data_IF_013881494484
#
_entry.id   IF_013881494484
#
_cell.length_a   1.000
_cell.length_b   1.000
_cell.length_c   1.000
_cell.angle_alpha   90.00
_cell.angle_beta   90.00
_cell.angle_gamma   90.00
#
_symmetry.space_group_name_H-M   'P 1'
#
loop_
_entity.id
_entity.type
_entity.pdbx_description
1 polymer ?
#
# COMPACT_ATOMS: atom_id res chain seq x y z
N UNK A 1 30.96 26.68 19.39
CA UNK A 1 29.93 27.78 18.60
C UNK A 1 28.81 25.90 18.04
N UNK A 2 29.36 24.80 18.42
CA UNK A 2 28.50 23.72 17.65
C UNK A 2 27.27 23.33 18.99
N UNK A 3 27.69 23.68 19.80
CA UNK A 3 26.75 22.83 21.11
C UNK A 3 25.14 24.09 21.31
N UNK A 4 25.10 24.81 20.74
CA UNK A 4 23.85 26.41 20.84
C UNK A 4 23.00 25.78 19.84
N UNK A 5 23.02 25.01 18.94
CA UNK A 5 21.98 24.87 17.96
C UNK A 5 21.21 23.65 18.19
N UNK A 6 21.65 22.95 18.89
CA UNK A 6 21.04 21.45 19.33
C UNK A 6 20.29 21.53 20.49
N UNK A 7 20.47 22.70 21.65
CA UNK A 7 19.81 23.28 22.58
C UNK A 7 18.73 24.29 22.37
N UNK A 8 18.71 24.89 20.94
CA UNK A 8 17.56 25.73 20.46
C UNK A 8 16.39 25.02 20.43
N UNK A 9 17.33 23.88 19.04
CA UNK A 9 16.03 23.18 18.87
C UNK A 9 15.07 21.99 19.73
N UNK A 10 15.89 21.87 20.47
CA UNK A 10 15.04 21.16 21.90
C UNK A 10 14.42 21.78 22.93
N UNK A 11 14.99 22.92 22.82
CA UNK A 11 14.13 23.69 23.89
C UNK A 11 12.55 24.23 22.79
N UNK A 12 13.04 24.56 21.50
CA UNK A 12 11.67 24.87 20.63
C UNK A 12 10.52 23.57 20.51
N UNK A 13 11.10 22.10 20.49
CA UNK A 13 10.50 21.28 20.16
C UNK A 13 9.37 21.12 21.95
N UNK A 14 10.13 21.16 22.84
CA UNK A 14 9.56 21.28 23.92
C UNK A 14 8.29 21.94 24.29
N UNK A 15 8.78 23.59 23.81
CA UNK A 15 7.75 24.31 24.36
C UNK A 15 6.53 24.07 23.08
N UNK A 16 6.60 23.72 22.18
CA UNK A 16 5.85 23.27 21.20
C UNK A 16 4.73 22.48 21.61
N UNK A 17 5.29 21.06 22.48
CA UNK A 17 4.44 20.01 23.09
C UNK A 17 3.60 20.58 24.52
N UNK A 18 4.44 21.54 25.21
CA UNK A 18 3.62 21.87 25.99
C UNK A 18 2.45 23.14 25.71
N UNK A 19 2.52 23.80 24.19
CA UNK A 19 1.61 24.54 23.97
C UNK A 19 0.43 23.84 23.05
N UNK A 20 0.55 22.39 22.81
CA UNK A 20 -0.55 21.64 22.47
C UNK A 20 -1.25 20.77 23.51
N UNK A 21 -0.76 20.94 25.07
CA UNK A 21 -1.08 20.20 26.52
C UNK A 21 -2.14 21.32 26.83
N UNK A 22 -1.85 22.69 26.48
CA UNK A 22 -3.03 23.44 27.06
C UNK A 22 -4.38 24.15 26.58
N UNK A 23 -4.04 23.48 25.31
CA UNK A 23 -5.83 23.02 24.63
C UNK A 23 -6.71 22.72 25.06
N UNK A 24 -7.05 23.07 25.87
CA UNK A 24 -8.35 23.03 26.97
C UNK A 24 -9.70 22.92 26.15
N UNK A 25 -9.81 21.98 25.89
CA UNK A 25 -12.10 21.47 25.50
C UNK A 25 -12.54 22.28 26.57
N UNK A 26 -13.37 23.04 25.89
CA UNK A 26 -14.45 23.85 27.25
C UNK A 26 -15.11 22.63 27.31
N UNK A 27 -15.35 22.34 28.41
CA UNK A 27 -16.53 21.32 29.15
C UNK A 27 -17.65 22.35 28.88
N UNK A 28 -18.75 22.26 28.15
CA UNK A 28 -19.74 22.75 27.62
C UNK A 28 -20.65 22.61 28.84
N UNK A 29 -21.42 23.57 29.67
CA UNK A 29 -22.09 23.69 30.86
C UNK A 29 -23.86 23.25 30.24
N UNK A 30 -24.49 22.30 30.83
CA UNK A 30 -25.75 21.90 30.75
C UNK A 30 -26.50 23.60 31.25
N UNK A 31 -27.50 23.98 30.54
CA UNK A 31 -28.67 24.73 30.83
C UNK A 31 -29.63 24.17 30.07
N UNK A 32 -30.83 24.13 30.40
CA UNK A 32 -32.20 23.53 29.75
C UNK A 32 -32.90 24.63 28.57
N UNK A 33 -33.94 24.24 28.39
CA UNK A 33 -34.37 24.26 26.61
C UNK A 33 -35.00 25.56 26.66
N UNK A 34 -34.82 26.31 25.75
CA UNK A 34 -36.39 26.98 25.16
C UNK A 34 -35.96 27.55 23.84
N UNK A 35 -36.65 27.61 22.78
CA UNK A 35 -37.11 28.20 21.52
C UNK A 35 -35.83 28.94 20.41
N UNK A 36 -35.72 28.36 19.73
CA UNK A 36 -35.95 28.87 18.31
C UNK A 36 -34.93 28.88 17.11
N UNK A 37 -35.74 27.91 16.55
CA UNK A 37 -35.63 28.38 14.97
C UNK A 37 -34.27 28.68 14.02
N UNK A 38 -33.54 27.86 13.15
CA UNK A 38 -32.97 28.64 12.15
C UNK A 38 -31.24 28.99 12.31
N UNK A 39 -30.28 27.69 13.14
CA UNK A 39 -29.02 27.60 12.78
C UNK A 39 -28.46 26.66 12.45
N UNK A 40 -29.07 25.66 12.38
CA UNK A 40 -28.46 24.19 11.82
C UNK A 40 -27.25 23.89 10.71
N UNK A 41 -27.20 25.40 9.54
CA UNK A 41 -26.86 25.53 8.31
C UNK A 41 -25.32 26.09 8.29
N UNK A 42 -25.35 26.70 9.12
CA UNK A 42 -23.39 27.34 9.18
C UNK A 42 -22.56 26.53 10.46
N UNK A 43 -23.48 25.65 11.33
CA UNK A 43 -22.76 24.73 12.04
C UNK A 43 -21.88 23.53 11.51
N UNK A 44 -22.76 23.45 10.88
CA UNK A 44 -21.87 22.27 9.96
C UNK A 44 -20.85 22.49 9.08
N UNK A 45 -21.11 23.61 8.35
CA UNK A 45 -19.91 24.03 7.56
C UNK A 45 -18.73 24.45 8.00
N UNK A 46 -18.93 24.79 8.81
CA UNK A 46 -17.68 25.34 10.49
C UNK A 46 -16.67 24.12 10.90
N UNK A 47 -17.81 22.97 11.14
CA UNK A 47 -17.21 21.82 11.62
C UNK A 47 -16.41 21.10 10.06
N UNK A 48 -16.55 20.96 9.28
CA UNK A 48 -16.13 20.70 8.38
C UNK A 48 -14.72 21.31 7.51
N UNK A 49 -15.00 22.75 7.61
CA UNK A 49 -13.90 22.96 7.29
C UNK A 49 -12.78 23.12 8.55
N UNK A 50 -13.31 22.98 9.53
CA UNK A 50 -12.18 22.74 10.84
C UNK A 50 -11.53 21.13 10.45
N UNK A 51 -12.40 20.11 10.66
CA UNK A 51 -11.82 19.04 10.60
C UNK A 51 -10.92 18.91 9.09
N UNK A 52 -11.65 19.49 7.92
CA UNK A 52 -10.54 19.31 6.62
C UNK A 52 -9.07 20.28 6.81
N UNK A 53 -9.17 21.45 7.87
CA UNK A 53 -8.12 22.06 8.13
C UNK A 53 -7.23 20.74 8.87
N UNK A 54 -7.42 20.35 10.06
CA UNK A 54 -6.86 19.85 10.84
C UNK A 54 -6.16 18.06 9.98
N UNK A 55 -6.73 17.31 9.21
CA UNK A 55 -7.01 16.72 8.38
C UNK A 55 -5.44 17.20 7.37
N UNK A 56 -5.90 18.37 6.71
CA UNK A 56 -4.78 19.07 5.83
C UNK A 56 -3.18 19.72 6.61
N UNK A 57 -3.60 19.88 7.29
CA UNK A 57 -2.40 20.37 8.48
C UNK A 57 -1.90 19.08 9.30
N UNK A 58 -2.14 17.85 9.55
CA UNK A 58 -1.70 16.58 9.93
C UNK A 58 -1.07 15.77 9.17
N UNK A 59 -1.87 15.80 7.49
CA UNK A 59 -1.47 15.42 6.51
C UNK A 59 0.44 15.93 6.04
N UNK A 60 0.63 17.11 6.12
CA UNK A 60 1.58 17.82 6.14
C UNK A 60 2.19 17.88 6.96
N UNK A 61 2.65 17.91 7.96
CA UNK A 61 3.12 17.65 9.16
C UNK A 61 3.77 15.86 9.37
N UNK A 62 2.56 15.18 9.31
CA UNK A 62 3.34 13.61 9.14
C UNK A 62 4.24 13.47 7.92
N UNK A 63 4.16 13.97 6.97
CA UNK A 63 5.23 14.32 5.95
C UNK A 63 6.86 14.43 6.06
N UNK A 64 6.70 15.51 6.85
CA UNK A 64 7.81 16.53 7.18
C UNK A 64 8.86 15.74 8.61
N UNK A 65 7.71 14.76 8.79
CA UNK A 65 8.52 14.17 10.93
C UNK A 65 9.18 12.79 10.31
N UNK A 66 9.86 12.82 8.94
CA UNK A 66 11.16 11.85 8.69
C UNK A 66 12.21 11.98 9.75
N UNK A 67 12.39 11.49 10.90
CA UNK A 67 13.33 11.75 11.37
C UNK A 67 14.82 11.39 10.74
N UNK A 68 15.31 12.96 10.79
CA UNK A 68 16.54 12.54 9.99
C UNK A 68 17.78 11.52 10.65
N UNK A 69 18.09 10.14 9.93
CA UNK A 69 18.23 9.06 10.39
C UNK A 69 17.86 7.50 9.59
N UNK A 70 16.36 8.02 9.16
CA UNK A 70 15.80 6.83 9.09
C UNK A 70 15.10 6.83 8.28
N UNK A 71 15.88 6.78 7.12
CA UNK A 71 15.91 6.39 5.31
C UNK A 71 15.23 5.26 5.49
N UNK A 72 14.05 4.60 5.47
CA UNK A 72 14.22 3.65 4.39
C UNK A 72 14.12 3.24 2.75
N UNK A 73 14.18 2.40 2.47
CA UNK A 73 14.74 2.08 1.32
C UNK A 73 13.41 0.65 0.88
N UNK A 74 12.57 0.89 -0.59
CA UNK A 74 11.96 0.10 -1.01
C UNK A 74 12.93 -1.07 -1.59
N UNK A 75 12.63 -2.38 -1.14
CA UNK A 75 12.61 -3.53 -1.48
C UNK A 75 11.35 -4.54 -2.17
N UNK A 76 11.67 -4.62 -3.05
CA UNK A 76 10.64 -5.69 -4.12
C UNK A 76 11.49 -6.79 -4.57
N UNK A 77 11.20 -8.09 -4.22
CA UNK A 77 11.31 -9.53 -4.58
C UNK A 77 10.86 -10.41 -5.28
N UNK A 78 10.79 -10.14 -6.30
CA UNK A 78 9.76 -10.90 -7.91
C UNK A 78 10.83 -12.31 -8.33
N UNK A 79 9.32 -12.91 -8.73
CA UNK A 79 10.64 -14.39 -9.85
C UNK A 79 11.49 -13.59 -10.60
N UNK A 80 11.27 -12.43 -11.28
CA UNK A 80 11.84 -11.97 -12.38
C UNK A 80 12.97 -11.40 -12.36
N UNK A 81 12.95 -10.25 -11.15
CA UNK A 81 13.92 -9.20 -10.75
C UNK A 81 13.82 -9.10 -9.21
N UNK A 82 14.89 -8.41 -8.56
CA UNK A 82 15.09 -7.47 -7.50
C UNK A 82 14.85 -6.40 -8.01
N UNK A 83 13.78 -5.21 -7.02
CA UNK A 83 14.68 -3.98 -7.63
C UNK A 83 14.28 -2.95 -6.06
N UNK A 84 15.15 -1.75 -6.15
CA UNK A 84 15.51 -1.29 -5.24
C UNK A 84 15.30 0.04 -5.56
N UNK A 85 14.67 0.90 -4.39
CA UNK A 85 14.77 2.34 -4.79
C UNK A 85 14.56 3.20 -3.00
N UNK A 86 14.71 4.63 -3.43
CA UNK A 86 14.61 5.57 -2.34
C UNK A 86 14.02 6.85 -3.09
N UNK A 87 13.26 7.55 -2.30
CA UNK A 87 12.86 8.63 -2.80
C UNK A 87 12.65 9.60 -1.58
N UNK A 88 12.39 10.94 -2.68
CA UNK A 88 12.70 12.29 -1.53
C UNK A 88 11.44 13.29 -1.87
N UNK A 89 11.24 14.37 -1.23
CA UNK A 89 10.88 15.30 -1.83
C UNK A 89 11.28 16.37 -2.01
N UNK A 90 11.22 16.88 -3.04
CA UNK A 90 11.74 18.96 -2.87
C UNK A 90 11.11 19.55 -2.52
N UNK A 91 11.47 21.07 -2.24
CA UNK A 91 10.71 21.75 -1.40
C UNK A 91 8.98 21.90 -1.83
N UNK A 92 8.60 21.61 -3.40
CA UNK A 92 7.07 22.66 -3.40
C UNK A 92 6.38 20.54 -3.01
N UNK A 93 7.11 19.79 -2.40
CA UNK A 93 6.23 18.58 -1.95
C UNK A 93 6.68 17.17 -3.04
N UNK A 94 6.86 17.49 -4.52
CA UNK A 94 7.12 17.18 -5.70
C UNK A 94 8.35 15.99 -5.15
N UNK A 95 7.67 14.59 -5.62
CA UNK A 95 8.28 13.06 -5.66
C UNK A 95 9.80 13.49 -6.50
N UNK A 96 10.85 12.75 -5.97
CA UNK A 96 11.78 12.79 -6.74
C UNK A 96 12.29 10.94 -6.85
N UNK A 97 12.58 10.68 -7.70
CA UNK A 97 13.57 9.07 -7.82
C UNK A 97 14.88 8.92 -7.22
N UNK A 98 15.81 9.55 -5.87
CA UNK A 98 16.88 9.61 -5.74
C UNK A 98 17.89 8.29 -6.24
N UNK A 99 17.84 7.49 -6.01
CA UNK A 99 18.24 6.01 -5.78
C UNK A 99 17.27 4.81 -6.31
N UNK A 100 17.64 4.22 -7.28
CA UNK A 100 17.11 3.24 -8.39
C UNK A 100 18.14 2.28 -8.33
N UNK A 101 18.09 1.04 -8.80
CA UNK A 101 18.84 -0.11 -9.59
C UNK A 101 17.82 -1.31 -9.21
N UNK A 102 18.31 -2.31 -10.26
CA UNK A 102 17.22 -3.46 -10.46
C UNK A 102 18.19 -4.76 -10.97
N UNK A 103 18.07 -6.15 -11.18
CA UNK A 103 18.93 -6.94 -10.67
C UNK A 103 17.99 -7.95 -11.28
N UNK A 104 17.80 -8.78 -12.77
CA UNK A 104 17.51 -9.98 -12.86
C UNK A 104 17.84 -10.77 -12.72
N UNK A 105 17.23 -11.83 -12.43
CA UNK A 105 16.96 -12.98 -11.51
C UNK A 105 17.39 -14.10 -12.60
N UNK A 106 18.26 -14.85 -12.66
CA UNK A 106 18.25 -15.87 -13.37
C UNK A 106 17.56 -17.06 -13.01
N UNK A 107 16.98 -17.67 -14.05
CA UNK A 107 15.45 -18.07 -14.21
C UNK A 107 16.01 -19.64 -12.99
N UNK A 108 17.18 -19.90 -13.89
CA UNK A 108 17.83 -21.63 -13.04
C UNK A 108 18.27 -21.51 -11.99
N UNK A 109 18.80 -20.60 -11.58
CA UNK A 109 19.64 -20.17 -9.95
C UNK A 109 17.86 -20.32 -9.18
N UNK A 110 16.67 -19.67 -9.63
CA UNK A 110 15.77 -19.10 -8.65
C UNK A 110 14.96 -20.75 -9.26
N UNK A 111 14.53 -21.60 -8.24
CA UNK A 111 13.62 -22.58 -8.17
C UNK A 111 12.02 -21.88 -8.27
N UNK A 112 11.10 -23.33 -8.29
CA UNK A 112 9.73 -22.60 -8.22
C UNK A 112 9.42 -21.76 -7.44
N UNK A 113 9.81 -22.14 -6.15
CA UNK A 113 9.61 -20.55 -4.86
C UNK A 113 10.97 -19.82 -4.44
N UNK A 114 10.91 -18.81 -5.05
CA UNK A 114 12.16 -17.84 -4.15
C UNK A 114 12.21 -17.72 -3.20
N UNK A 115 11.54 -18.31 -2.30
CA UNK A 115 11.90 -18.37 -0.69
C UNK A 115 12.92 -19.29 -0.61
N UNK A 116 13.03 -20.78 -1.28
CA UNK A 116 14.22 -21.92 -1.49
C UNK A 116 15.56 -20.82 -1.92
N UNK A 117 15.37 -20.22 -2.56
CA UNK A 117 16.53 -19.60 -3.11
C UNK A 117 17.80 -18.21 -2.27
N UNK A 118 17.33 -18.73 -1.29
CA UNK A 118 17.51 -17.47 0.06
C UNK A 118 18.60 -17.07 -0.56
N UNK A 119 19.99 -18.01 -0.96
CA UNK A 119 21.71 -17.35 -0.32
C UNK A 119 21.48 -16.38 -1.60
N UNK A 120 21.26 -16.94 -3.14
CA UNK A 120 21.36 -16.22 -4.45
C UNK A 120 20.38 -15.01 -4.28
N UNK A 121 19.29 -14.92 -3.87
CA UNK A 121 18.49 -14.09 -4.20
C UNK A 121 18.87 -12.85 -2.63
N UNK A 122 19.76 -13.17 -1.62
CA UNK A 122 20.15 -12.19 -0.85
C UNK A 122 21.54 -11.82 -1.29
N UNK A 123 22.14 -12.38 -2.34
CA UNK A 123 23.14 -11.92 -3.07
C UNK A 123 22.73 -10.82 -3.94
N UNK A 124 21.81 -11.38 -4.84
CA UNK A 124 21.33 -10.20 -5.73
C UNK A 124 20.67 -8.79 -5.25
N UNK A 125 20.02 -9.08 -4.23
CA UNK A 125 19.74 -7.85 -2.89
C UNK A 125 20.76 -6.69 -2.65
N UNK A 126 21.96 -7.50 -2.04
CA UNK A 126 23.17 -6.71 -1.94
C UNK A 126 23.96 -6.13 -3.15
N UNK A 127 24.24 -6.59 -4.01
CA UNK A 127 24.29 -5.97 -5.42
C UNK A 127 23.88 -4.71 -5.96
N UNK A 128 21.42 -5.46 -6.07
CA UNK A 128 20.99 -4.34 -6.01
C UNK A 128 21.40 -2.66 -5.49
N UNK A 129 21.36 -3.12 -3.69
CA UNK A 129 21.71 -2.03 -3.17
C UNK A 129 23.06 -1.17 -3.66
N UNK A 130 23.99 -2.06 -3.64
CA UNK A 130 25.25 -0.91 -3.83
C UNK A 130 25.34 -0.33 -5.53
N UNK A 131 24.59 -1.27 -6.38
CA UNK A 131 24.40 -0.64 -7.76
C UNK A 131 23.68 1.07 -7.60
N UNK A 132 22.89 0.98 -7.02
CA UNK A 132 21.69 1.90 -6.26
C UNK A 132 22.33 2.88 -5.35
N UNK A 133 23.29 2.73 -5.00
CA UNK A 133 24.47 3.74 -3.87
C UNK A 133 23.60 3.63 -2.53
N UNK A 134 22.23 2.74 -2.45
CA UNK A 134 21.57 2.92 -1.35
C UNK A 134 22.87 2.67 0.37
N UNK A 135 22.97 3.16 1.10
CA UNK A 135 23.37 3.25 1.64
C UNK A 135 22.45 2.71 3.31
N UNK A 136 21.06 3.02 3.14
CA UNK A 136 20.22 2.78 4.74
C UNK A 136 20.45 0.82 4.43
N UNK A 137 20.52 0.81 6.13
CA UNK A 137 20.14 -0.41 6.62
C UNK A 137 18.35 -0.86 6.46
N UNK A 138 17.79 0.11 6.72
CA UNK A 138 16.49 -0.03 6.82
C UNK A 138 15.47 0.23 5.76
N UNK A 139 14.67 -0.94 5.33
CA UNK A 139 13.80 -1.42 4.36
C UNK A 139 12.28 -1.87 4.44
N UNK A 140 11.67 -1.36 3.81
CA UNK A 140 10.49 -1.82 3.53
C UNK A 140 10.18 -2.62 2.33
N UNK A 141 9.38 -4.13 2.46
CA UNK A 141 9.46 -4.85 1.73
C UNK A 141 7.89 -5.39 1.39
N UNK A 142 7.31 -6.32 0.64
CA UNK A 142 5.85 -7.17 0.75
C UNK A 142 6.01 -8.39 0.50
N UNK A 143 5.29 -9.15 0.94
CA UNK A 143 5.10 -10.18 0.39
C UNK A 143 3.43 -10.17 -0.62
N UNK A 144 3.01 -11.50 -1.25
CA UNK A 144 2.64 -11.60 -2.47
C UNK A 144 0.85 -11.53 -2.00
N UNK A 145 -0.34 -11.05 -2.39
CA UNK A 145 -1.39 -11.04 -2.33
C UNK A 145 -2.19 -12.62 -2.07
N UNK A 146 -1.32 -13.34 -2.89
CA UNK A 146 -1.69 -15.18 -2.49
C UNK A 146 -1.33 -15.21 -0.95
N UNK A 147 -0.44 -14.66 -0.53
CA UNK A 147 -0.04 -15.17 1.07
C UNK A 147 -0.65 -14.04 2.02
N UNK A 148 -1.21 -13.39 2.11
CA UNK A 148 -2.17 -12.63 2.64
C UNK A 148 -3.49 -12.94 2.40
N UNK A 149 -4.36 -13.05 3.73
CA UNK A 149 -5.76 -13.07 3.79
C UNK A 149 -6.11 -11.50 4.03
N UNK A 150 -7.11 -11.19 3.14
CA UNK A 150 -7.48 -9.63 3.30
C UNK A 150 -8.88 -9.43 3.72
N UNK A 151 -9.67 -8.66 4.19
CA UNK A 151 -11.05 -8.88 4.72
C UNK A 151 -11.35 -7.65 4.93
N UNK A 152 -12.49 -6.99 4.55
CA UNK A 152 -13.01 -5.96 5.25
C UNK A 152 -14.47 -6.69 6.43
N UNK A 153 -14.55 -6.96 7.67
CA UNK A 153 -15.28 -7.09 8.54
C UNK A 153 -16.10 -6.13 9.10
N UNK A 154 -17.49 -6.26 9.09
CA UNK A 154 -18.41 -5.69 10.01
C UNK A 154 -18.96 -6.29 11.13
N UNK A 155 -18.65 -5.42 12.51
CA UNK A 155 -18.76 -5.57 13.66
C UNK A 155 -19.81 -5.05 14.79
N UNK A 156 -20.28 -4.96 15.66
CA UNK A 156 -20.90 -3.96 16.89
C UNK A 156 -19.94 -2.90 16.62
N UNK A 157 -20.67 -1.78 17.36
CA UNK A 157 -19.65 -0.23 17.86
C UNK A 157 -19.42 -0.55 19.00
N UNK A 158 -17.51 -0.39 18.94
CA UNK A 158 -16.73 -0.50 19.82
C UNK A 158 -15.80 0.99 19.81
N UNK A 159 -15.79 1.48 21.11
CA UNK A 159 -14.38 2.04 21.30
C UNK A 159 -13.03 1.39 21.24
N UNK A 160 -12.00 2.21 21.00
CA UNK A 160 -10.74 1.99 20.65
C UNK A 160 -10.44 0.45 21.74
N UNK A 161 -10.53 1.00 23.39
CA UNK A 161 -10.71 0.48 24.81
C UNK A 161 -11.36 -1.08 24.43
N UNK A 162 -12.76 -0.89 23.86
CA UNK A 162 -13.11 -2.23 23.79
C UNK A 162 -12.64 -3.15 22.75
N UNK A 163 -12.11 -1.99 21.87
CA UNK A 163 -11.99 -3.00 20.58
C UNK A 163 -10.79 -3.82 20.79
N UNK A 164 -10.02 -2.86 21.59
CA UNK A 164 -8.44 -3.80 22.11
C UNK A 164 -8.47 -5.06 22.85
N UNK A 165 -9.64 -4.93 23.80
CA UNK A 165 -10.12 -5.96 24.70
C UNK A 165 -10.50 -7.17 23.42
N UNK A 166 -11.73 -6.72 22.89
CA UNK A 166 -11.66 -7.40 22.26
C UNK A 166 -10.92 -8.68 21.29
N UNK A 167 -10.01 -7.75 21.06
CA UNK A 167 -8.66 -8.65 20.02
C UNK A 167 -7.76 -9.29 21.17
N UNK A 168 -7.82 -9.16 22.82
CA UNK A 168 -7.19 -9.57 23.72
C UNK A 168 -7.76 -10.57 23.66
N UNK A 169 -8.88 -10.88 23.76
CA UNK A 169 -9.55 -12.22 23.89
C UNK A 169 -9.58 -12.96 23.17
N UNK A 170 -9.01 -13.05 21.53
CA UNK A 170 -8.99 -13.50 20.44
C UNK A 170 -10.13 -14.10 20.05
N UNK A 171 -11.61 -13.99 20.87
CA UNK A 171 -12.43 -14.00 20.77
C UNK A 171 -13.17 -13.25 18.81
N UNK A 172 -12.62 -12.07 19.11
CA UNK A 172 -13.08 -10.92 17.54
C UNK A 172 -12.98 -11.56 16.31
N UNK A 173 -11.31 -12.15 16.39
CA UNK A 173 -11.21 -12.69 14.89
C UNK A 173 -11.84 -14.22 14.68
N UNK A 174 -12.32 -14.82 15.50
CA UNK A 174 -12.65 -16.53 15.30
C UNK A 174 -13.91 -15.99 14.79
N UNK A 175 -14.77 -15.63 15.18
CA UNK A 175 -16.07 -14.89 15.38
C UNK A 175 -16.52 -14.09 13.55
N UNK A 176 -15.26 -13.34 13.56
CA UNK A 176 -15.47 -12.29 12.09
C UNK A 176 -14.57 -13.03 10.97
N UNK A 177 -13.72 -13.77 11.25
CA UNK A 177 -12.92 -14.20 9.86
C UNK A 177 -12.75 -15.57 10.05
N UNK A 178 -12.74 -16.19 9.65
CA UNK A 178 -12.89 -17.81 9.39
C UNK A 178 -11.42 -18.21 8.49
N UNK A 179 -10.76 -18.78 9.38
CA UNK A 179 -9.23 -19.27 9.12
C UNK A 179 -9.14 -20.56 9.16
N UNK A 180 -8.82 -20.87 8.20
CA UNK A 180 -8.19 -22.34 8.28
C UNK A 180 -7.05 -23.34 9.24
N UNK A 181 -6.31 -21.91 9.94
CA UNK A 181 -5.26 -22.73 10.79
C UNK A 181 -5.67 -21.69 11.82
N UNK A 182 -4.45 -22.32 13.17
CA UNK A 182 -5.04 -21.51 14.37
C UNK A 182 -4.62 -20.02 14.22
N UNK A 183 -4.74 -18.85 14.82
CA UNK A 183 -4.89 -17.49 14.90
C UNK A 183 -3.02 -17.10 15.13
N UNK A 184 -2.83 -17.74 16.20
CA UNK A 184 -1.19 -17.97 16.37
C UNK A 184 -0.42 -18.41 15.30
N UNK A 185 -0.50 -19.23 14.30
CA UNK A 185 -0.07 -19.08 13.30
C UNK A 185 0.19 -18.33 12.37
N UNK A 186 -0.04 -16.71 12.41
CA UNK A 186 -0.71 -15.61 11.75
C UNK A 186 0.11 -14.16 12.35
N UNK A 187 0.42 -13.36 11.26
CA UNK A 187 0.68 -11.92 12.08
C UNK A 187 -0.63 -11.61 11.60
N UNK A 188 -1.10 -10.40 12.23
CA UNK A 188 -2.26 -9.96 11.95
C UNK A 188 -2.27 -8.64 12.26
N UNK A 189 -2.57 -7.76 11.36
CA UNK A 189 -2.83 -6.32 11.35
C UNK A 189 -4.28 -5.85 10.74
N UNK A 190 -4.83 -4.96 11.58
CA UNK A 190 -5.92 -4.70 11.77
C UNK A 190 -5.97 -3.41 11.42
N UNK A 191 -7.12 -2.12 10.90
CA UNK A 191 -7.13 -1.03 11.10
C UNK A 191 -9.37 -0.74 11.01
N UNK A 192 -9.62 -0.03 11.76
CA UNK A 192 -11.02 0.68 11.91
C UNK A 192 -11.26 1.56 10.59
N UNK A 193 -12.09 1.35 9.74
CA UNK A 193 -12.35 2.08 8.34
C UNK A 193 -13.04 3.19 8.83
N UNK A 194 -14.25 2.42 9.29
CA UNK A 194 -15.91 3.24 9.31
C UNK A 194 -16.22 2.83 10.64
N UNK A 195 -16.72 4.12 11.06
CA UNK A 195 -17.84 3.74 12.34
C UNK A 195 -19.15 4.55 12.11
N UNK A 196 -20.36 3.57 12.25
CA UNK A 196 -21.69 4.43 12.16
C UNK A 196 -22.18 3.99 12.71
N UNK A 197 -22.55 5.29 13.44
CA UNK A 197 -23.33 5.15 14.62
C UNK A 197 -24.96 4.92 14.74
N UNK A 198 -25.52 5.41 13.43
CA UNK A 198 -26.94 5.44 13.06
C UNK A 198 -26.88 3.75 13.24
N UNK A 199 -25.98 2.74 12.50
CA UNK A 199 -25.89 1.09 12.50
C UNK A 199 -25.93 0.64 13.66
N UNK A 200 -25.34 1.27 14.59
CA UNK A 200 -24.52 0.96 15.41
C UNK A 200 -23.30 -0.13 15.26
N UNK A 201 -23.08 0.09 13.90
CA UNK A 201 -21.33 -1.08 13.60
C UNK A 201 -20.64 -0.59 13.17
N UNK A 202 -19.38 -1.19 12.71
CA UNK A 202 -18.04 -0.81 12.44
C UNK A 202 -17.77 -1.28 11.39
N UNK A 203 -16.84 -0.93 10.36
CA UNK A 203 -15.77 -1.81 9.68
C UNK A 203 -14.32 -1.57 10.09
N UNK A 204 -13.66 -2.68 10.12
CA UNK A 204 -12.01 -3.27 10.38
C UNK A 204 -11.94 -4.33 8.93
N UNK A 205 -10.38 -3.31 8.85
CA UNK A 205 -9.55 -4.03 8.07
C UNK A 205 -9.04 -4.96 8.63
N UNK A 206 -8.90 -6.09 8.23
CA UNK A 206 -8.49 -7.51 8.47
C UNK A 206 -7.29 -7.74 7.77
N UNK A 207 -6.06 -7.67 7.83
CA UNK A 207 -4.51 -8.31 7.30
C UNK A 207 -4.30 -9.51 7.92
N UNK A 208 -3.75 -10.55 7.57
CA UNK A 208 -2.95 -11.65 7.87
C UNK A 208 -2.37 -12.59 6.83
N UNK A 209 -1.12 -13.00 7.54
CA UNK A 209 -0.38 -13.79 6.72
C UNK A 209 0.19 -14.53 7.52
N UNK A 210 0.44 -16.02 6.95
CA UNK A 210 1.67 -16.68 7.94
C UNK A 210 2.64 -16.68 8.95
N UNK A 211 3.36 -16.60 9.95
CA UNK A 211 3.97 -16.55 10.38
C UNK A 211 5.58 -16.90 9.50
N UNK A 212 5.24 -18.61 8.96
CA UNK A 212 6.21 -18.95 8.05
C UNK A 212 6.70 -17.95 7.08
N UNK A 213 5.56 -17.27 6.50
CA UNK A 213 5.65 -16.68 5.13
C UNK A 213 6.47 -14.74 5.24
N UNK A 214 6.10 -14.71 6.56
CA UNK A 214 6.46 -13.26 7.15
C UNK A 214 8.22 -13.57 7.17
N UNK A 215 8.29 -14.46 8.36
CA UNK A 215 9.38 -14.58 8.67
C UNK A 215 10.57 -15.16 7.23
N UNK A 216 10.11 -15.67 6.43
CA UNK A 216 11.14 -16.44 5.51
C UNK A 216 11.30 -15.00 4.12
N UNK A 217 10.59 -14.27 3.93
CA UNK A 217 10.46 -13.25 3.54
C UNK A 217 11.96 -11.93 4.39
N UNK A 218 11.38 -11.90 5.29
CA UNK A 218 12.62 -10.92 6.57
C UNK A 218 13.80 -11.90 6.79
N UNK A 219 13.86 -13.26 6.23
CA UNK A 219 15.18 -13.92 6.48
C UNK A 219 16.13 -13.43 5.44
N UNK A 220 15.41 -13.26 3.85
CA UNK A 220 16.35 -13.19 3.01
C UNK A 220 16.78 -11.50 3.06
N UNK A 221 16.26 -10.34 3.51
CA UNK A 221 16.55 -9.09 3.91
C UNK A 221 17.61 -9.14 4.33
N UNK A 222 17.46 -9.88 6.06
CA UNK A 222 18.32 -9.80 7.04
C UNK A 222 19.57 -10.76 6.19
N UNK A 223 19.39 -11.62 5.93
CA UNK A 223 20.49 -12.09 5.22
C UNK A 223 21.62 -11.67 4.15
N UNK A 224 20.70 -10.55 3.14
CA UNK A 224 21.68 -9.45 2.69
C UNK A 224 21.99 -8.63 3.61
N UNK A 225 22.30 -9.14 4.76
CA UNK A 225 22.43 -7.61 5.57
C UNK A 225 22.02 -5.92 6.19
N UNK A 226 20.47 -6.14 5.91
CA UNK A 226 19.23 -4.91 5.74
C UNK A 226 18.67 -5.23 7.15
N UNK A 227 17.92 -4.69 7.52
CA UNK A 227 16.91 -4.60 8.65
C UNK A 227 15.21 -4.32 8.23
N UNK A 228 15.05 -5.42 7.76
CA UNK A 228 13.61 -5.09 7.32
C UNK A 228 12.60 -4.39 8.88
N UNK A 229 11.92 -2.85 8.05
CA UNK A 229 11.36 -2.63 8.86
C UNK A 229 9.81 -2.24 8.78
N UNK A 230 9.32 -2.74 7.61
CA UNK A 230 7.84 -2.44 7.10
C UNK A 230 8.27 -3.95 6.46
N UNK A 231 7.08 -4.85 6.55
CA UNK A 231 6.44 -5.98 5.86
C UNK A 231 5.23 -5.36 5.43
N UNK A 232 4.92 -4.98 4.21
CA UNK A 232 3.28 -4.89 3.96
C UNK A 232 2.93 -6.21 2.41
N UNK A 233 1.55 -6.12 2.14
CA UNK A 233 1.50 -6.67 1.23
C UNK A 233 0.94 -5.78 -0.40
N UNK A 234 1.72 -6.72 -1.89
CA UNK A 234 1.65 -6.04 -2.88
C UNK A 234 0.70 -5.46 -3.42
N UNK A 235 -0.50 -5.89 -2.89
CA UNK A 235 -1.51 -4.75 -3.48
C UNK A 235 -1.85 -3.52 -3.04
N UNK A 236 -1.39 -3.21 -1.53
CA UNK A 236 -1.07 -1.84 -0.74
C UNK A 236 0.01 -1.35 -1.46
N UNK A 237 0.75 -1.50 -1.82
CA UNK A 237 1.87 -0.92 -1.91
C UNK A 237 1.55 -0.66 -3.48
N UNK A 238 1.10 -1.10 -4.75
CA UNK A 238 0.65 -0.88 -5.66
C UNK A 238 -0.77 0.53 -5.15
N UNK A 239 -1.29 0.16 -4.36
CA UNK A 239 -2.21 1.51 -4.31
C UNK A 239 -1.55 3.18 -3.62
N UNK A 240 -0.45 2.41 -2.79
CA UNK A 240 0.59 4.15 -2.45
C UNK A 240 0.96 4.43 -4.09
N UNK A 241 1.16 3.89 -4.68
CA UNK A 241 2.07 4.29 -5.89
C UNK A 241 1.33 4.78 -6.76
N UNK A 242 0.15 4.56 -6.52
CA UNK A 242 -1.62 4.99 -7.72
C UNK A 242 -1.58 6.18 -6.83
N UNK A 243 -1.74 6.11 -5.37
CA UNK A 243 -2.42 7.74 -4.65
C UNK A 243 -1.36 8.84 -5.17
N UNK A 244 -0.05 8.75 -4.98
CA UNK A 244 1.35 9.22 -5.73
C UNK A 244 1.29 9.47 -7.28
N UNK A 245 0.84 9.25 -8.07
CA UNK A 245 0.58 9.57 -9.23
C UNK A 245 -0.23 11.21 -9.93
N UNK A 246 0.37 11.48 -10.62
CA UNK A 246 -0.61 12.57 -11.51
C UNK A 246 -1.88 12.57 -12.06
N UNK A 247 -2.16 11.06 -12.45
CA UNK A 247 -3.21 10.50 -12.90
C UNK A 247 -4.11 10.78 -11.82
N UNK A 248 -4.00 10.34 -11.01
CA UNK A 248 -5.24 10.59 -9.63
C UNK A 248 -5.39 12.12 -9.41
N UNK A 249 -4.21 12.83 -9.34
CA UNK A 249 -4.50 14.04 -9.14
C UNK A 249 -5.06 14.79 -9.83
N UNK A 250 -5.18 14.78 -11.02
CA UNK A 250 -6.05 15.53 -12.04
C UNK A 250 -7.40 14.82 -12.72
N UNK A 251 -7.57 13.51 -12.33
CA UNK A 251 -8.97 12.72 -12.15
C UNK A 251 -9.24 12.40 -10.88
N UNK A 252 -9.43 13.28 -9.89
CA UNK A 252 -9.73 12.25 -8.58
C UNK A 252 -10.97 12.27 -8.25
N UNK A 253 -11.79 12.40 -9.67
CA UNK A 253 -13.48 12.55 -9.64
C UNK A 253 -13.83 10.61 -10.46
N UNK A 254 -12.53 10.80 -11.16
CA UNK A 254 -12.51 9.10 -11.56
C UNK A 254 -12.44 8.12 -11.08
N UNK A 255 -13.15 7.51 -10.46
CA UNK A 255 -13.12 5.58 -10.15
C UNK A 255 -12.38 4.82 -11.32
N UNK A 256 -11.25 4.08 -10.33
CA UNK A 256 -10.12 3.12 -11.21
C UNK A 256 -9.95 2.02 -10.46
N UNK A 257 -9.74 1.29 -11.03
CA UNK A 257 -8.98 -0.12 -10.81
C UNK A 257 -7.48 -0.39 -11.47
N UNK A 258 -7.03 -1.31 -10.46
CA UNK A 258 -5.77 -1.68 -10.72
C UNK A 258 -6.15 -3.57 -11.00
N UNK A 259 -5.29 -3.63 -11.84
CA UNK A 259 -5.40 -5.25 -12.60
C UNK A 259 -4.14 -5.18 -12.64
N UNK A 260 -3.70 -6.58 -11.70
CA UNK A 260 -2.42 -7.59 -11.44
C UNK A 260 -2.52 -8.52 -12.58
N UNK A 261 -1.65 -8.86 -13.92
CA UNK A 261 -1.92 -9.68 -14.43
C UNK A 261 -0.27 -10.16 -15.10
N UNK A 262 0.05 -11.25 -13.96
CA UNK A 262 1.04 -11.95 -13.86
C UNK A 262 1.28 -13.08 -13.70
N UNK A 263 2.22 -14.12 -13.78
CA UNK A 263 2.56 -15.35 -13.54
C UNK A 263 1.52 -15.76 -12.12
N UNK A 264 1.83 -15.25 -11.53
CA UNK A 264 1.27 -15.94 -10.16
C UNK A 264 -0.03 -15.36 -9.57
N UNK A 265 0.19 -14.17 -9.70
CA UNK A 265 -0.41 -12.94 -9.23
C UNK A 265 -1.67 -12.40 -10.22
N UNK A 266 -2.84 -12.83 -10.32
CA UNK A 266 -4.04 -12.46 -10.83
C UNK A 266 -5.53 -11.66 -10.18
N UNK A 267 -5.51 -10.54 -10.09
CA UNK A 267 -6.57 -10.07 -9.21
C UNK A 267 -6.80 -8.35 -10.09
N UNK A 268 -8.55 -8.33 -9.42
CA UNK A 268 -8.68 -6.83 -9.50
C UNK A 268 -8.92 -6.09 -8.40
N UNK A 269 -8.07 -4.94 -8.35
CA UNK A 269 -8.13 -3.93 -6.99
C UNK A 269 -8.80 -2.68 -7.11
N UNK A 270 -10.01 -2.69 -6.83
CA UNK A 270 -10.93 -1.62 -6.67
C UNK A 270 -10.88 -0.82 -5.56
N UNK A 271 -10.26 0.53 -5.61
CA UNK A 271 -9.93 1.41 -4.24
C UNK A 271 -11.11 2.19 -4.06
N UNK A 272 -12.28 1.70 -3.08
CA UNK A 272 -13.57 2.21 -2.61
C UNK A 272 -12.71 2.81 -1.17
N UNK A 273 -13.32 4.38 -1.12
CA UNK A 273 -13.28 4.91 0.27
C UNK A 273 -11.55 4.62 1.21
N UNK A 274 -10.80 5.03 -0.06
CA UNK A 274 -9.51 4.58 0.30
C UNK A 274 -8.79 2.92 0.77
N UNK A 275 -9.84 1.89 0.72
CA UNK A 275 -9.80 0.46 1.10
C UNK A 275 -9.63 -0.31 -0.34
N UNK A 276 -9.12 -1.15 -0.77
CA UNK A 276 -8.81 -1.63 -1.36
C UNK A 276 -9.51 -2.85 -1.26
N UNK A 277 -10.77 -3.12 -2.91
CA UNK A 277 -11.62 -4.57 -2.82
C UNK A 277 -11.33 -4.95 -3.60
N UNK A 278 -10.93 -6.60 -3.41
CA UNK A 278 -9.50 -7.12 -4.21
C UNK A 278 -10.53 -8.73 -4.75
N UNK A 279 -10.40 -8.55 -5.57
CA UNK A 279 -11.01 -9.79 -6.34
C UNK A 279 -10.10 -10.82 -7.30
N UNK A 280 -9.87 -11.85 -6.37
CA UNK A 280 -9.03 -12.63 -7.21
C UNK A 280 -9.80 -13.24 -8.95
N UNK A 281 -8.92 -13.14 -9.98
CA UNK A 281 -9.37 -13.77 -11.55
C UNK A 281 -8.64 -15.19 -11.22
N UNK A 282 -9.28 -15.89 -11.71
CA UNK A 282 -8.85 -17.75 -11.55
C UNK A 282 -8.69 -18.28 -12.80
N UNK A 283 -6.94 -18.24 -13.31
CA UNK A 283 -6.53 -18.95 -14.31
C UNK A 283 -5.76 -20.72 -13.63
N UNK A 284 -6.27 -21.71 -14.46
CA UNK A 284 -5.48 -22.55 -14.76
C UNK A 284 -4.16 -22.62 -15.01
N UNK A 285 -3.37 -23.73 -14.39
CA UNK A 285 -1.83 -23.50 -14.96
C UNK A 285 -1.97 -23.44 -16.60
N UNK A 286 -2.66 -24.16 -17.55
CA UNK A 286 -2.11 -24.47 -19.19
C UNK A 286 -2.74 -23.05 -19.84
N UNK A 287 -3.98 -22.08 -18.94
CA UNK A 287 -3.99 -20.76 -19.54
C UNK A 287 -3.43 -19.88 -18.99
N UNK A 288 -2.56 -19.85 -17.88
CA UNK A 288 -1.25 -18.98 -17.67
C UNK A 288 0.03 -19.43 -18.29
N UNK A 289 0.02 -20.73 -19.13
CA UNK A 289 1.10 -20.85 -19.57
C UNK A 289 1.15 -20.13 -21.20
N UNK A 290 -0.57 -20.42 -21.95
CA UNK A 290 -0.94 -19.97 -22.74
C UNK A 290 -0.66 -18.35 -23.05
N UNK A 291 -0.87 -18.07 -22.00
CA UNK A 291 -0.80 -15.67 -21.48
C UNK A 291 0.30 -15.56 -21.65
N UNK A 292 1.44 -16.59 -20.86
CA UNK A 292 2.76 -16.46 -21.10
C UNK A 292 3.68 -16.96 -22.45
N UNK A 293 3.15 -17.56 -23.28
CA UNK A 293 3.95 -18.55 -24.20
C UNK A 293 3.09 -17.12 -25.78
N UNK A 294 2.44 -16.04 -25.50
CA UNK A 294 1.94 -15.53 -26.75
C UNK A 294 3.14 -14.11 -26.67
N UNK A 295 3.92 -14.62 -27.98
CA UNK A 295 4.77 -13.24 -29.02
C UNK A 295 4.28 -12.30 -29.10
N UNK A 296 5.02 -11.28 -29.93
CA UNK A 296 4.56 -10.34 -30.71
C UNK A 296 3.70 -10.41 -31.98
N UNK A 297 2.39 -9.91 -31.57
CA UNK A 297 2.10 -10.78 -33.34
C UNK A 297 0.64 -10.94 -32.77
N UNK A 298 -0.01 -10.90 -34.15
CA UNK A 298 -1.71 -11.75 -33.74
C UNK A 298 -1.57 -12.60 -32.57
N UNK A 299 -2.46 -12.40 -31.57
CA UNK A 299 -2.96 -13.31 -30.65
C UNK A 299 -3.85 -14.19 -31.19
N UNK A 300 -3.33 -15.94 -31.05
CA UNK A 300 -3.64 -16.90 -31.54
C UNK A 300 -5.26 -17.42 -30.74
N UNK A 301 -6.41 -18.17 -31.42
CA UNK A 301 -7.84 -18.11 -31.07
C UNK A 301 -7.73 -18.51 -29.73
N UNK A 302 -6.71 -19.53 -29.41
CA UNK A 302 -6.62 -20.28 -28.07
C UNK A 302 -6.49 -19.52 -27.08
N UNK A 303 -5.31 -18.50 -27.14
CA UNK A 303 -4.70 -17.41 -26.37
C UNK A 303 -5.74 -16.31 -25.86
N UNK A 304 -6.66 -16.17 -27.05
CA UNK A 304 -7.11 -15.09 -27.49
C UNK A 304 -8.95 -15.49 -26.43
N UNK A 305 -9.06 -17.08 -26.15
CA UNK A 305 -9.87 -17.29 -25.94
C UNK A 305 -10.06 -17.35 -24.24
N UNK A 306 -8.57 -17.38 -23.77
CA UNK A 306 -8.18 -17.39 -22.44
C UNK A 306 -8.66 -16.23 -21.92
N UNK A 307 -8.31 -15.00 -22.72
CA UNK A 307 -8.27 -13.30 -22.13
C UNK A 307 -9.43 -12.91 -21.98
N UNK A 308 -10.52 -13.89 -23.33
CA UNK A 308 -11.84 -13.50 -23.42
C UNK A 308 -12.08 -13.40 -21.72
N UNK A 309 -12.42 -15.01 -21.21
CA UNK A 309 -12.47 -15.59 -19.79
C UNK A 309 -12.10 -14.66 -18.88
N UNK A 310 -10.66 -14.09 -19.00
CA UNK A 310 -10.07 -13.64 -17.96
C UNK A 310 -11.06 -12.24 -18.18
N UNK A 311 -11.40 -11.48 -18.70
CA UNK A 311 -11.82 -10.15 -19.06
C UNK A 311 -13.74 -10.58 -18.62
N UNK A 312 -13.73 -11.34 -18.44
CA UNK A 312 -15.56 -11.67 -18.23
C UNK A 312 -15.50 -11.65 -16.96
N UNK A 313 -14.37 -12.78 -16.12
CA UNK A 313 -13.88 -12.18 -14.85
C UNK A 313 -13.82 -10.54 -13.98
N UNK A 314 -13.38 -10.35 -14.69
CA UNK A 314 -13.23 -8.43 -14.18
C UNK A 314 -13.80 -7.88 -14.42
N UNK A 315 -15.20 -8.09 -15.88
CA UNK A 315 -16.18 -7.64 -16.43
C UNK A 315 -17.22 -8.07 -14.97
N UNK A 316 -17.21 -9.20 -14.61
CA UNK A 316 -18.35 -9.87 -13.65
C UNK A 316 -18.20 -9.02 -11.89
N UNK A 317 -16.71 -9.00 -12.01
CA UNK A 317 -15.92 -8.16 -10.84
C UNK A 317 -16.56 -7.08 -10.62
N UNK A 318 -16.30 -6.30 -11.76
CA UNK A 318 -16.60 -4.88 -11.64
C UNK A 318 -18.27 -4.37 -11.61
N UNK A 319 -18.81 -5.17 -12.10
CA UNK A 319 -20.26 -5.90 -12.09
C UNK A 319 -21.12 -5.52 -10.49
N UNK A 320 -20.76 -6.13 -10.00
CA UNK A 320 -21.01 -6.85 -9.05
C UNK A 320 -20.06 -5.36 -8.30
N UNK A 321 -19.56 -4.74 -8.35
CA UNK A 321 -18.78 -3.95 -6.85
C UNK A 321 -19.68 -2.26 -7.28
N UNK A 322 -20.05 -2.10 -8.95
CA UNK A 322 -20.94 -1.20 -9.35
C UNK A 322 -22.65 -1.31 -8.81
N UNK A 323 -22.72 -2.22 -8.76
CA UNK A 323 -24.47 -2.56 -8.22
C UNK A 323 -24.58 -2.50 -6.87
N UNK A 324 -23.41 -2.64 -6.01
CA UNK A 324 -23.07 -2.22 -4.78
C UNK A 324 -23.30 -1.21 -4.66
N UNK A 325 -22.19 -0.50 -4.40
CA UNK A 325 -21.27 0.99 -4.15
C UNK A 325 -21.72 1.96 -5.02
N UNK A 326 -23.39 1.82 -6.36
CA UNK A 326 -23.60 2.85 -7.01
C UNK A 326 -22.57 3.60 -7.64
N UNK A 327 -21.56 3.33 -8.07
CA UNK A 327 -19.81 4.26 -8.60
C UNK A 327 -19.55 3.38 -9.67
N UNK A 328 -19.47 4.07 -10.60
CA UNK A 328 -18.60 3.18 -11.93
C UNK A 328 -17.15 3.05 -12.13
N UNK A 329 -16.37 2.26 -12.66
CA UNK A 329 -15.05 2.19 -12.91
C UNK A 329 -14.89 2.46 -14.15
N UNK A 330 -14.21 3.87 -14.51
CA UNK A 330 -14.25 4.10 -15.51
C UNK A 330 -12.69 3.51 -16.30
N UNK A 331 -12.16 3.69 -15.49
CA UNK A 331 -10.61 3.34 -15.84
C UNK A 331 -9.60 2.00 -14.89
N UNK A 332 -9.23 1.15 -15.97
CA UNK A 332 -8.21 0.07 -15.22
C UNK A 332 -6.62 0.47 -15.86
N UNK A 333 -6.05 0.50 -14.32
CA UNK A 333 -4.46 0.16 -14.54
C UNK A 333 -3.94 -1.05 -14.69
N UNK A 334 -3.21 -1.20 -15.31
CA UNK A 334 -2.28 -2.62 -15.59
C UNK A 334 -1.41 -2.67 -14.59
N UNK A 335 -0.87 -3.62 -13.72
CA UNK A 335 0.40 -3.92 -13.51
C UNK A 335 0.37 -5.72 -14.08
N UNK A 336 1.82 -5.79 -14.43
CA UNK A 336 1.73 -7.18 -14.88
C UNK A 336 3.71 -7.26 -15.38
N UNK A 337 3.75 -8.10 -14.95
CA UNK A 337 5.10 -8.93 -14.49
C UNK A 337 5.35 -9.73 -16.47
N UNK A 338 4.46 -9.66 -16.97
CA UNK A 338 4.87 -10.29 -18.25
C UNK A 338 5.56 -9.83 -19.51
N UNK A 339 6.36 -10.21 -20.15
CA UNK A 339 7.26 -9.55 -20.95
C UNK A 339 6.21 -9.17 -22.11
N UNK A 340 5.01 -10.02 -22.17
CA UNK A 340 4.23 -9.45 -23.93
C UNK A 340 3.25 -8.52 -23.25
N UNK A 341 3.19 -8.16 -22.44
CA UNK A 341 1.63 -7.15 -21.58
C UNK A 341 1.27 -6.38 -22.65
N UNK A 342 1.99 -5.66 -23.75
CA UNK A 342 1.70 -4.88 -24.68
C UNK A 342 0.85 -5.47 -25.94
N UNK A 343 1.41 -6.70 -25.95
CA UNK A 343 0.62 -7.61 -27.18
C UNK A 343 -0.57 -7.81 -26.19
N UNK A 344 -0.81 -8.33 -25.41
CA UNK A 344 -2.41 -8.61 -24.65
C UNK A 344 -3.16 -7.15 -24.40
N UNK A 345 -2.66 -6.24 -23.49
CA UNK A 345 -3.85 -4.68 -23.67
C UNK A 345 -4.54 -5.21 -24.90
N UNK A 346 -4.17 -4.94 -26.08
CA UNK A 346 -5.25 -4.23 -26.69
C UNK A 346 -6.50 -5.46 -27.10
N UNK A 347 -6.05 -7.18 -26.74
CA UNK A 347 -7.26 -7.99 -26.68
C UNK A 347 -8.24 -7.46 -25.37
N UNK A 348 -7.42 -6.98 -24.11
CA UNK A 348 -8.70 -7.00 -23.64
C UNK A 348 -9.43 -5.86 -23.61
N UNK A 349 -8.67 -4.30 -24.38
CA UNK A 349 -9.59 -3.68 -24.69
C UNK A 349 -10.85 -3.73 -25.44
N UNK A 350 -10.01 -4.36 -26.42
CA UNK A 350 -11.95 -5.39 -27.45
C UNK A 350 -12.86 -6.18 -26.80
N UNK A 351 -12.12 -6.54 -25.16
CA UNK A 351 -12.73 -7.72 -24.39
C UNK A 351 -13.91 -7.05 -23.34
N UNK A 352 -13.50 -5.21 -23.21
CA UNK A 352 -13.83 -4.39 -22.12
C UNK A 352 -14.00 -2.90 -22.82
N UNK A 353 -14.93 -2.97 -23.89
CA UNK A 353 -14.82 -1.85 -24.55
C UNK A 353 -15.23 -0.81 -24.02
N UNK A 354 -16.26 -0.65 -23.17
CA UNK A 354 -16.57 0.67 -22.26
C UNK A 354 -15.79 1.23 -21.00
N UNK A 355 -14.41 0.29 -20.28
CA UNK A 355 -13.62 0.80 -19.95
C UNK A 355 -12.39 1.32 -20.04
N UNK A 356 -11.36 2.30 -19.72
CA UNK A 356 -9.99 2.61 -20.05
C UNK A 356 -9.08 1.46 -19.35
N UNK A 357 -8.31 1.00 -20.57
CA UNK A 357 -7.77 0.11 -19.93
C UNK A 357 -6.13 0.55 -20.54
N UNK A 358 -5.15 0.47 -19.73
CA UNK A 358 -3.66 1.19 -19.95
C UNK A 358 -2.89 0.64 -19.20
N UNK A 359 -1.51 0.57 -19.63
CA UNK A 359 -0.19 0.17 -18.44
C UNK A 359 -0.17 0.93 -17.34
N UNK A 360 0.16 0.68 -16.38
CA UNK A 360 0.18 1.64 -15.09
C UNK A 360 1.86 2.00 -15.34
N UNK A 361 2.00 3.46 -15.36
CA UNK A 361 2.87 4.32 -14.83
C UNK A 361 3.56 4.43 -13.80
N UNK A 362 4.21 3.93 -13.11
CA UNK A 362 4.53 4.93 -11.67
C UNK A 362 4.92 5.71 -11.25
N UNK A 363 5.93 6.23 -12.14
CA UNK A 363 6.89 7.37 -12.24
C UNK A 363 6.11 8.42 -12.80
N UNK A 364 5.14 8.24 -13.33
CA UNK A 364 4.34 9.72 -13.92
C UNK A 364 4.38 10.85 -12.97
N UNK A 365 4.56 11.95 -13.10
CA UNK A 365 4.77 12.64 -11.95
C UNK A 365 6.16 12.95 -10.76
N UNK A 366 6.71 11.47 -10.98
CA UNK A 366 8.21 11.57 -10.55
C UNK A 366 9.21 12.05 -11.27
N UNK A 367 10.01 13.21 -10.79
CA UNK A 367 11.17 13.68 -10.93
C UNK A 367 12.22 12.49 -11.30
N UNK A 368 12.42 12.39 -12.38
CA UNK A 368 13.83 11.48 -12.34
C UNK A 368 14.99 11.80 -12.72
N UNK A 369 16.12 12.23 -12.14
CA UNK A 369 17.81 12.60 -12.04
C UNK A 369 18.15 11.91 -13.50
N UNK A 370 19.09 12.68 -14.74
CA UNK A 370 19.62 12.01 -15.21
C UNK A 370 20.85 10.70 -15.46
N UNK A 371 20.47 10.38 -14.16
CA UNK A 371 21.99 9.28 -13.52
C UNK A 371 20.82 7.74 -13.37
N UNK A 372 19.43 8.59 -13.41
CA UNK A 372 18.66 7.02 -13.21
C UNK A 372 17.76 6.97 -15.08
N UNK A 373 17.49 7.73 -15.55
CA UNK A 373 16.64 8.27 -16.74
C UNK A 373 17.54 6.75 -17.55
N UNK A 374 18.78 6.34 -17.52
CA UNK A 374 18.36 5.09 -18.33
C UNK A 374 17.70 3.77 -17.71
N UNK A 375 18.14 3.52 -16.53
CA UNK A 375 17.69 2.63 -16.06
C UNK A 375 16.05 2.48 -15.80
N UNK A 376 15.37 3.61 -16.01
CA UNK A 376 14.05 3.57 -15.68
C UNK A 376 13.12 3.82 -17.21
N UNK A 377 14.20 3.83 -18.50
CA UNK A 377 13.85 4.04 -19.52
C UNK A 377 13.62 2.73 -20.25
N UNK A 378 12.39 2.07 -19.42
CA UNK A 378 11.79 0.91 -19.47
C UNK A 378 10.63 0.91 -20.59
N UNK A 379 9.90 -0.08 -21.20
CA UNK A 379 8.88 -0.08 -22.05
C UNK A 379 7.67 -1.04 -20.88
N UNK A 380 7.91 -1.35 -19.71
CA UNK A 380 6.41 -1.89 -18.90
C UNK A 380 7.17 -1.66 -17.30
N UNK A 381 6.70 0.30 -17.66
CA UNK A 381 7.40 0.81 -16.12
C UNK A 381 6.44 0.04 -15.09
N UNK A 382 5.15 -0.76 -15.40
CA UNK A 382 4.55 -1.36 -14.11
C UNK A 382 5.27 -1.96 -13.51
N UNK A 383 6.01 -2.53 -13.97
CA UNK A 383 7.01 -3.64 -13.28
C UNK A 383 7.44 -2.89 -11.63
N UNK A 384 7.85 -1.51 -11.82
CA UNK A 384 8.12 -0.51 -10.94
C UNK A 384 7.19 -0.14 -10.19
N UNK A 385 6.15 -0.74 -10.13
CA UNK A 385 4.94 -0.15 -9.08
C UNK A 385 5.17 -0.53 -7.43
N UNK A 386 5.76 -2.18 -7.25
CA UNK A 386 5.53 -2.15 -5.98
C UNK A 386 6.78 -2.02 -5.39
N UNK A 387 7.85 -1.27 -5.94
CA UNK A 387 9.18 -0.62 -5.18
C UNK A 387 9.05 0.69 -5.09
N UNK A 388 8.38 1.29 -6.28
CA UNK A 388 7.93 2.69 -5.63
C UNK A 388 6.87 3.16 -4.35
N UNK A 389 5.72 1.94 -4.67
CA UNK A 389 5.17 2.02 -3.45
C UNK A 389 5.62 1.61 -2.15
N UNK A 390 6.31 0.88 -1.93
CA UNK A 390 7.04 0.58 -1.10
C UNK A 390 8.24 1.28 -0.74
N UNK A 391 8.74 2.43 -1.69
CA UNK A 391 9.89 3.73 -1.11
C UNK A 391 9.03 4.98 -0.78
N UNK A 392 7.56 4.36 -0.63
CA UNK A 392 6.74 6.06 0.00
C UNK A 392 6.33 5.86 1.44
N UNK A 393 6.68 4.56 1.83
CA UNK A 393 6.60 4.10 3.16
C UNK A 393 7.73 4.92 3.82
N UNK A 394 7.15 5.37 5.04
CA UNK A 394 7.15 5.86 6.28
C UNK A 394 7.20 5.38 7.90
N UNK A 395 8.25 5.07 8.33
CA UNK A 395 7.75 4.65 10.16
C UNK A 395 6.48 5.49 10.51
N UNK A 396 5.30 5.01 11.06
CA UNK A 396 4.89 5.75 11.70
C UNK A 396 5.39 5.76 13.13
N UNK A 397 6.37 6.59 13.70
CA UNK A 397 7.06 6.55 15.00
C UNK A 397 6.06 6.93 16.33
N UNK A 398 5.07 7.83 15.89
CA UNK A 398 4.44 8.89 16.42
C UNK A 398 2.91 7.79 16.58
N UNK A 399 2.36 6.82 16.03
CA UNK A 399 1.11 6.51 15.60
C UNK A 399 0.39 7.38 14.70
N UNK A 400 0.57 8.04 14.06
CA UNK A 400 -0.23 9.08 13.66
C UNK A 400 -1.18 8.42 12.20
N UNK A 401 -0.58 7.36 11.89
CA UNK A 401 -1.30 6.81 10.27
C UNK A 401 -2.68 6.55 10.87
N UNK A 402 -2.77 5.98 12.03
CA UNK A 402 -4.43 5.56 12.47
C UNK A 402 -5.64 7.20 11.78
N UNK A 403 -5.30 8.28 12.65
CA UNK A 403 -5.63 9.18 12.24
C UNK A 403 -6.26 9.54 11.46
N UNK A 404 -4.96 9.27 9.68
CA UNK A 404 -4.79 10.22 8.89
C UNK A 404 -5.44 8.92 7.47
N UNK A 405 -4.99 7.79 7.77
CA UNK A 405 -5.67 6.79 6.16
C UNK A 405 -5.53 5.70 7.25
N UNK A 406 -6.63 4.94 6.08
CA UNK A 406 -6.66 2.85 7.02
C UNK A 406 -5.54 2.31 6.20
N UNK A 407 -4.84 2.36 5.35
CA UNK A 407 -3.93 1.23 4.79
C UNK A 407 -2.42 1.60 4.36
N UNK A 408 -2.23 3.23 5.40
CA UNK A 408 -0.64 3.67 4.58
C UNK A 408 0.17 3.24 6.04
N UNK A 409 -0.55 2.13 7.22
CA UNK A 409 0.08 1.74 8.30
C UNK A 409 0.52 0.47 8.27
N UNK A 410 -0.07 -0.59 7.08
CA UNK A 410 0.42 -1.89 7.40
C UNK A 410 1.56 -1.89 7.78
N UNK A 411 1.49 -3.07 8.77
CA UNK A 411 3.04 -3.75 8.98
C UNK A 411 3.03 -5.35 9.42
N UNK A 412 3.51 -6.21 8.32
CA UNK A 412 2.87 -7.52 8.92
C UNK A 412 4.24 -8.34 9.87
N UNK A 413 5.05 -7.07 10.13
CA UNK A 413 6.42 -7.85 11.15
C UNK A 413 6.06 -7.58 12.88
N UNK A 414 6.05 -9.23 12.86
CA UNK A 414 5.67 -9.47 14.79
C UNK A 414 6.32 -8.26 15.49
N UNK A 415 7.26 -8.03 15.15
CA UNK A 415 7.81 -7.10 16.13
C UNK A 415 7.86 -5.17 16.11
N UNK A 416 6.95 -4.83 15.37
CA UNK A 416 6.73 -3.75 14.66
C UNK A 416 6.76 -2.54 15.92
N UNK A 417 6.00 -2.59 17.26
CA UNK A 417 5.98 -2.05 18.18
C UNK A 417 7.20 -1.76 18.75
N UNK A 418 7.90 -2.67 18.86
CA UNK A 418 9.37 -2.94 19.81
C UNK A 418 10.62 -1.51 18.40
N UNK A 419 10.58 -1.42 17.17
CA UNK A 419 10.76 -0.72 15.95
C UNK A 419 10.19 0.64 16.27
N UNK A 420 9.10 0.71 16.44
CA UNK A 420 8.22 1.63 16.99
C UNK A 420 8.78 2.59 18.25
N UNK A 421 9.22 2.07 19.14
CA UNK A 421 9.50 2.38 20.71
C UNK A 421 11.15 2.65 20.35
N UNK A 422 11.60 2.12 19.92
CA UNK A 422 13.18 2.52 19.70
C UNK A 422 13.42 3.44 18.77
N UNK A 423 12.59 4.29 17.54
CA UNK A 423 12.22 5.15 17.03
C UNK A 423 11.86 6.39 17.87
N UNK A 424 11.12 6.07 19.03
CA UNK A 424 10.77 7.26 19.62
C UNK A 424 11.67 7.40 21.29
N UNK A 425 13.18 6.95 20.54
CA UNK A 425 14.05 7.05 22.12
C UNK A 425 15.27 7.79 21.70
N UNK A 426 15.11 8.00 20.38
CA UNK A 426 16.52 8.75 19.22
C UNK A 426 15.92 10.01 18.67
#
# INVERSE_FOLDING_TARGET
QFNDDLTSKKVLKLSMFDKLKNIKFGKSKKDNPQESTNESAQQKKSKNKVKSFFDNFFKSKVSKLSVAGEEIAGLDISKDAIRVCQVSQDKDENWILDKFSYRLLDKDKVQDNILESKDYVAEEISLAMSNAKITSKNIALSIPVTSAIIRVVTSPLMSDEELQKAIETDSLWENLVQLADNLNDYSVFHQVINRNSKTNTMEILFVASKLSDVNSYSAIAKKAGLNPVILDVKCFTLKNAHDNTKFKSINQNTNSAILEISDDENYLMIIHNNTPVITDVFLRQPEKDLISQISDGPINDESEAVIRRYSMQVKQAIGDYEAKHENKINNIQVVSSLKNINSIIPSFKKNLPTTGFSLFDPLEGVAIPSYNAEKTNIDNRSTLAAVIGLAYRKLDVFGYYKFVTAVKNINLLPNRDAVRQQGRLK
#
